data_IF_418177353638
#
_entry.id   IF_418177353638
#
_cell.length_a   1.000
_cell.length_b   1.000
_cell.length_c   1.000
_cell.angle_alpha   90.00
_cell.angle_beta   90.00
_cell.angle_gamma   90.00
#
_symmetry.space_group_name_H-M   'P 1'
#
loop_
_entity.id
_entity.type
_entity.pdbx_description
1 polymer ?
#
# COMPACT_ATOMS: atom_id res chain seq x y z
N UNK A 1 -25.97 -17.51 -4.16
CA UNK A 1 -25.78 -18.27 -2.62
C UNK A 1 -26.57 -17.09 -1.86
N UNK A 2 -27.00 -17.45 -0.85
CA UNK A 2 -27.84 -16.52 0.47
C UNK A 2 -26.45 -15.88 1.03
N UNK A 3 -27.13 -15.04 1.75
CA UNK A 3 -26.15 -14.41 2.82
C UNK A 3 -25.89 -15.30 4.04
N UNK A 4 -24.97 -14.93 4.88
CA UNK A 4 -24.42 -16.05 6.14
C UNK A 4 -24.47 -17.62 5.75
N UNK A 5 -24.38 -17.84 4.24
CA UNK A 5 -24.39 -19.68 4.31
C UNK A 5 -22.58 -19.91 4.29
N UNK A 6 -21.94 -19.07 4.25
CA UNK A 6 -20.49 -19.35 4.50
C UNK A 6 -19.47 -19.44 3.01
N UNK A 7 -20.42 -18.44 2.41
CA UNK A 7 -19.62 -18.51 1.20
C UNK A 7 -17.87 -18.20 0.77
N UNK A 8 -17.96 -17.54 1.77
CA UNK A 8 -16.36 -16.83 1.52
C UNK A 8 -15.52 -17.95 2.14
N UNK A 9 -16.11 -18.79 3.30
CA UNK A 9 -15.14 -20.12 4.21
C UNK A 9 -15.10 -21.11 2.80
N UNK A 10 -16.50 -21.42 2.04
CA UNK A 10 -15.95 -22.28 1.14
C UNK A 10 -15.42 -22.17 0.12
N UNK A 11 -15.70 -21.01 -0.44
CA UNK A 11 -14.35 -20.32 -1.90
C UNK A 11 -13.12 -20.51 -1.34
N UNK A 12 -12.87 -19.71 -0.11
CA UNK A 12 -11.74 -19.96 0.30
C UNK A 12 -11.00 -21.50 0.31
N UNK A 13 -11.55 -22.09 0.99
CA UNK A 13 -10.88 -23.87 1.35
C UNK A 13 -10.63 -24.33 -0.13
N UNK A 14 -11.95 -24.15 -1.51
CA UNK A 14 -11.99 -24.76 -2.23
C UNK A 14 -10.02 -24.11 -2.99
N UNK A 15 -10.70 -23.14 -3.42
CA UNK A 15 -9.43 -22.03 -3.93
C UNK A 15 -7.63 -22.22 -3.38
N UNK A 16 -7.70 -22.44 -2.04
CA UNK A 16 -6.93 -22.37 -1.32
C UNK A 16 -6.03 -24.18 -1.84
N UNK A 17 -7.09 -25.10 -1.70
CA UNK A 17 -6.83 -26.47 -1.63
C UNK A 17 -6.27 -26.82 -3.49
N UNK A 18 -6.95 -25.82 -4.02
CA UNK A 18 -6.65 -26.36 -5.94
C UNK A 18 -5.48 -25.57 -5.46
N UNK A 19 -4.72 -24.75 -5.11
CA UNK A 19 -3.68 -23.84 -5.21
C UNK A 19 -2.49 -25.00 -5.15
N UNK A 20 -2.82 -25.51 -3.63
CA UNK A 20 -1.39 -26.47 -3.19
C UNK A 20 -1.32 -27.78 -4.48
N UNK A 21 -2.88 -28.14 -5.02
CA UNK A 21 -2.79 -29.07 -6.21
C UNK A 21 -1.59 -28.87 -7.45
N UNK A 22 -2.20 -27.51 -7.84
CA UNK A 22 -2.09 -26.93 -9.04
C UNK A 22 -1.14 -25.72 -8.60
N UNK A 23 0.22 -25.73 -8.40
CA UNK A 23 1.10 -24.58 -8.05
C UNK A 23 1.65 -23.58 -9.44
N UNK A 24 0.95 -23.89 -10.49
CA UNK A 24 0.95 -23.06 -11.58
C UNK A 24 0.30 -21.77 -11.55
N UNK A 25 -0.88 -22.32 -10.92
CA UNK A 25 -2.10 -20.93 -10.17
C UNK A 25 -1.54 -20.30 -9.00
N UNK A 26 -0.68 -19.73 -9.07
CA UNK A 26 -0.06 -19.30 -8.04
C UNK A 26 -0.19 -18.02 -7.39
N UNK A 27 -1.42 -17.24 -7.99
CA UNK A 27 -2.00 -16.02 -7.61
C UNK A 27 -3.73 -15.54 -7.39
N UNK A 28 -4.14 -15.71 -5.99
CA UNK A 28 -5.87 -15.84 -6.02
C UNK A 28 -6.18 -14.01 -5.50
N UNK A 29 -6.72 -13.65 -5.96
CA UNK A 29 -7.44 -12.21 -6.17
C UNK A 29 -8.44 -11.91 -5.61
N UNK A 30 -8.83 -11.60 -4.44
CA UNK A 30 -10.27 -11.74 -4.47
C UNK A 30 -10.55 -9.71 -3.73
N UNK A 31 -11.66 -9.92 -5.06
CA UNK A 31 -11.99 -8.50 -4.57
C UNK A 31 -13.40 -8.05 -3.59
N UNK A 32 -13.44 -7.17 -3.18
CA UNK A 32 -14.73 -6.68 -1.79
C UNK A 32 -15.25 -5.30 -2.41
N UNK A 33 -16.00 -5.13 -2.18
CA UNK A 33 -16.73 -3.62 -2.29
C UNK A 33 -16.15 -2.72 -0.87
N UNK A 34 -15.85 -3.16 0.39
CA UNK A 34 -15.60 -2.49 1.44
C UNK A 34 -14.52 -2.77 2.30
N UNK A 35 -13.67 -1.47 2.89
CA UNK A 35 -12.30 -2.11 3.99
C UNK A 35 -12.75 -3.59 4.69
N UNK A 36 -14.42 -3.06 5.24
CA UNK A 36 -14.48 -3.84 6.65
C UNK A 36 -14.48 -5.47 5.81
N UNK A 37 -15.05 -5.76 4.93
CA UNK A 37 -15.41 -7.10 4.33
C UNK A 37 -14.38 -7.73 3.66
N UNK A 38 -12.98 -6.60 3.61
CA UNK A 38 -11.97 -7.24 2.84
C UNK A 38 -10.78 -7.60 4.67
N UNK A 39 -11.25 -7.10 5.01
CA UNK A 39 -10.69 -7.49 6.75
C UNK A 39 -11.29 -9.16 6.99
N UNK A 40 -12.31 -8.58 7.21
CA UNK A 40 -13.30 -9.96 7.44
C UNK A 40 -12.80 -11.35 6.47
N UNK A 41 -12.79 -10.89 5.21
CA UNK A 41 -12.03 -11.72 4.24
C UNK A 41 -10.54 -12.52 4.71
N UNK A 42 -9.86 -11.50 4.92
CA UNK A 42 -8.67 -12.06 5.92
C UNK A 42 -8.49 -13.04 7.15
N UNK A 43 -9.36 -12.54 8.09
CA UNK A 43 -9.58 -13.03 9.04
C UNK A 43 -10.34 -15.04 8.71
N UNK A 44 -11.35 -14.54 7.93
CA UNK A 44 -11.65 -16.02 7.76
C UNK A 44 -10.80 -16.87 6.96
N UNK A 45 -9.99 -16.01 6.13
CA UNK A 45 -8.65 -17.00 5.12
C UNK A 45 -7.59 -17.69 5.95
N UNK A 46 -7.32 -16.64 7.58
CA UNK A 46 -6.67 -16.95 8.02
C UNK A 46 -6.86 -18.66 9.25
N UNK A 47 -8.42 -18.41 9.40
CA UNK A 47 -9.15 -19.42 9.97
C UNK A 47 -9.25 -20.91 9.10
N UNK A 48 -9.09 -20.92 7.73
CA UNK A 48 -9.30 -21.65 6.59
C UNK A 48 -7.85 -22.32 6.28
N UNK A 49 -7.16 -21.42 6.60
CA UNK A 49 -5.68 -21.87 6.53
C UNK A 49 -5.06 -22.72 7.56
N UNK A 50 -5.74 -21.86 8.59
CA UNK A 50 -5.06 -22.43 10.25
C UNK A 50 -5.21 -23.95 9.98
N UNK A 51 -7.31 -24.16 10.15
CA UNK A 51 -7.98 -25.71 10.32
C UNK A 51 -7.18 -26.67 8.84
N UNK A 52 -7.12 -26.19 8.20
CA UNK A 52 -6.38 -26.66 6.64
C UNK A 52 -5.42 -27.39 6.77
N UNK A 53 -4.84 -27.05 7.87
CA UNK A 53 -2.64 -26.81 7.83
C UNK A 53 -3.03 -28.24 9.21
N UNK A 54 -4.02 -27.69 10.26
CA UNK A 54 -4.18 -28.84 11.53
C UNK A 54 -4.49 -30.00 10.95
N UNK A 55 -5.43 -30.32 9.62
CA UNK A 55 -5.89 -31.61 9.55
C UNK A 55 -4.31 -32.34 8.44
N UNK A 56 -3.92 -31.34 7.57
CA UNK A 56 -3.19 -32.06 6.80
C UNK A 56 -2.02 -32.42 7.91
N UNK A 57 -1.71 -31.78 8.74
CA UNK A 57 -0.65 -31.89 9.71
C UNK A 57 -1.28 -33.45 10.43
N UNK A 58 -2.54 -33.59 10.80
CA UNK A 58 -3.03 -34.76 11.34
C UNK A 58 -2.82 -36.53 10.52
N UNK A 59 -3.22 -36.12 8.79
CA UNK A 59 -3.30 -37.11 8.01
C UNK A 59 -1.79 -37.51 7.24
N UNK A 60 -0.57 -36.31 8.46
CA UNK A 60 0.50 -36.88 7.31
C UNK A 60 0.78 -36.41 6.30
N UNK A 61 0.37 -35.56 5.38
CA UNK A 61 -0.27 -34.78 4.55
C UNK A 61 0.36 -33.27 4.37
N UNK A 62 1.29 -32.70 5.69
CA UNK A 62 1.50 -31.03 5.66
C UNK A 62 2.56 -31.30 4.67
N UNK A 63 2.64 -30.27 4.23
CA UNK A 63 3.78 -29.82 3.00
C UNK A 63 4.22 -28.13 3.34
N UNK A 64 5.57 -28.42 3.05
CA UNK A 64 6.35 -26.70 3.37
C UNK A 64 5.18 -26.12 2.41
N UNK A 65 4.54 -26.23 0.75
CA UNK A 65 4.21 -25.52 0.58
C UNK A 65 3.13 -25.40 1.14
N UNK A 66 2.17 -26.29 1.99
CA UNK A 66 0.92 -25.69 2.47
C UNK A 66 1.07 -24.46 3.57
N UNK A 67 2.40 -24.43 4.46
CA UNK A 67 2.59 -23.28 5.08
C UNK A 67 3.00 -22.01 4.78
N UNK A 68 3.52 -21.75 3.52
CA UNK A 68 4.14 -21.17 2.71
C UNK A 68 3.45 -20.27 1.54
N UNK A 69 2.06 -20.02 2.43
CA UNK A 69 1.23 -18.72 2.35
C UNK A 69 1.74 -17.17 2.46
N UNK A 70 1.55 -16.33 1.80
CA UNK A 70 1.43 -14.91 1.87
C UNK A 70 0.19 -14.16 1.05
N UNK A 71 -0.60 -14.01 2.64
CA UNK A 71 -1.64 -13.63 2.41
C UNK A 71 -1.78 -11.69 2.80
N UNK A 72 -2.24 -10.46 1.73
CA UNK A 72 -2.02 -9.41 2.20
C UNK A 72 -3.43 -8.77 1.51
N UNK A 73 -3.85 -7.53 2.72
CA UNK A 73 -4.73 -7.04 2.53
C UNK A 73 -4.57 -5.73 1.67
N UNK A 74 -4.87 -4.61 0.57
CA UNK A 74 -4.29 -3.26 0.56
C UNK A 74 -5.78 -2.41 0.19
N UNK A 75 -5.55 -1.35 1.25
CA UNK A 75 -6.51 -0.44 0.87
C UNK A 75 -6.00 1.12 0.87
N UNK A 76 -6.66 2.30 1.47
CA UNK A 76 -5.85 3.51 1.18
C UNK A 76 -4.44 3.75 2.20
N UNK A 77 -3.71 4.54 1.97
CA UNK A 77 -2.70 5.64 3.03
C UNK A 77 -3.88 5.51 4.37
N UNK A 78 -4.25 6.08 4.72
CA UNK A 78 -5.00 6.84 5.45
C UNK A 78 -5.05 5.01 6.66
N UNK A 79 -5.72 4.15 6.01
CA UNK A 79 -6.26 2.98 6.56
C UNK A 79 -4.68 2.14 6.84
N UNK A 80 -3.84 2.52 6.12
CA UNK A 80 -2.58 1.77 6.75
C UNK A 80 -1.26 2.39 6.84
N UNK A 81 -1.37 3.67 7.44
CA UNK A 81 -0.65 4.65 7.92
C UNK A 81 -0.16 4.97 9.44
N UNK A 82 0.92 4.91 9.89
CA UNK A 82 1.11 4.79 11.29
C UNK A 82 1.69 6.64 11.31
N UNK A 83 1.72 7.68 10.33
CA UNK A 83 2.12 9.02 10.37
C UNK A 83 0.50 9.43 10.67
N UNK A 84 1.01 10.44 11.87
CA UNK A 84 -0.09 11.10 12.52
C UNK A 84 -0.84 12.01 11.67
N UNK A 85 -0.16 12.80 10.77
CA UNK A 85 -0.47 13.51 9.84
C UNK A 85 -1.33 12.83 8.67
N UNK A 86 -1.26 11.76 8.62
CA UNK A 86 -1.85 11.29 7.34
C UNK A 86 -3.10 10.46 7.69
N UNK A 87 -3.21 9.97 8.93
CA UNK A 87 -3.92 9.32 9.95
C UNK A 87 -5.36 10.40 10.63
N UNK A 88 -4.51 11.34 10.90
CA UNK A 88 -5.56 12.17 10.71
C UNK A 88 -6.29 13.45 10.12
N UNK A 89 -5.63 12.89 8.77
CA UNK A 89 -5.97 13.73 7.27
C UNK A 89 -8.07 13.98 7.04
N UNK A 90 -8.50 15.28 6.88
CA UNK A 90 -9.73 15.11 6.89
C UNK A 90 -10.43 14.08 5.55
N UNK A 91 -9.99 14.16 4.28
CA UNK A 91 -9.92 13.77 2.98
C UNK A 91 -9.23 12.63 2.65
N UNK A 92 -9.32 11.53 1.96
CA UNK A 92 -8.30 11.00 1.50
C UNK A 92 -7.14 11.30 0.24
N UNK A 93 -7.92 12.55 -0.72
CA UNK A 93 -6.75 13.24 -1.23
C UNK A 93 -5.97 13.98 -0.36
N UNK A 94 -6.52 14.59 0.92
CA UNK A 94 -5.26 15.28 1.66
C UNK A 94 -4.67 14.37 2.55
N UNK A 95 -4.70 13.06 2.70
CA UNK A 95 -4.15 12.16 2.99
C UNK A 95 -2.66 11.41 2.25
N UNK A 96 -3.07 11.66 0.88
CA UNK A 96 -2.38 11.04 -0.32
C UNK A 96 -1.36 12.62 -0.58
N UNK A 97 -1.49 13.46 -0.58
CA UNK A 97 -1.33 15.02 -0.27
C UNK A 97 0.11 14.92 0.29
N UNK A 98 -0.09 14.99 1.62
CA UNK A 98 0.60 14.81 2.90
C UNK A 98 1.29 13.67 3.09
N UNK A 99 1.06 12.70 2.31
CA UNK A 99 2.25 11.42 2.96
C UNK A 99 2.84 11.41 0.75
N UNK A 100 2.37 12.26 -0.26
CA UNK A 100 3.51 12.43 -1.51
C UNK A 100 4.40 13.86 -0.71
N UNK A 101 4.08 14.48 -0.07
CA UNK A 101 4.85 15.74 0.45
C UNK A 101 6.42 15.21 1.41
N UNK A 102 5.88 14.20 1.95
CA UNK A 102 7.16 13.32 2.54
C UNK A 102 7.76 12.30 1.97
N UNK A 103 7.23 11.67 0.89
CA UNK A 103 7.67 10.63 0.20
C UNK A 103 8.41 10.91 -1.16
N UNK A 104 7.76 11.84 -1.76
CA UNK A 104 8.57 12.03 -3.09
C UNK A 104 9.71 12.59 -3.85
N UNK A 105 10.25 11.07 -4.30
CA UNK A 105 11.42 11.81 -5.00
C UNK A 105 12.69 12.92 -5.12
N UNK A 106 11.78 13.88 -5.83
CA UNK A 106 12.65 15.39 -5.66
C UNK A 106 12.10 16.28 -4.12
N UNK A 107 11.69 15.32 -3.22
CA UNK A 107 11.85 15.74 -1.59
C UNK A 107 13.00 15.54 -1.35
N UNK A 108 12.90 13.84 -1.14
CA UNK A 108 13.66 13.21 -0.74
C UNK A 108 15.37 13.50 -1.71
N UNK A 109 15.71 13.80 -2.88
CA UNK A 109 16.74 14.49 -3.78
C UNK A 109 17.16 15.82 -2.50
N UNK A 110 16.13 16.48 -2.72
CA UNK A 110 16.42 17.96 -2.01
C UNK A 110 17.44 17.73 -0.87
N UNK A 111 16.77 17.03 0.20
CA UNK A 111 17.20 16.40 1.20
C UNK A 111 18.83 15.95 0.90
N UNK A 112 18.68 14.98 0.73
CA UNK A 112 20.25 14.10 -0.23
C UNK A 112 21.29 14.92 -0.26
N UNK A 113 20.65 16.36 -0.87
CA UNK A 113 21.65 17.36 -1.35
C UNK A 113 22.53 18.10 0.01
N UNK A 114 21.59 18.36 0.32
CA UNK A 114 21.18 19.27 1.89
C UNK A 114 21.77 18.85 2.80
N UNK A 115 21.93 17.41 3.21
CA UNK A 115 22.87 17.15 4.02
C UNK A 115 24.41 17.06 3.56
N UNK A 116 24.87 16.67 2.46
CA UNK A 116 26.19 16.31 1.74
C UNK A 116 27.11 18.22 2.14
N UNK A 117 26.09 19.18 2.16
CA UNK A 117 26.62 20.45 3.07
C UNK A 117 26.80 20.52 3.93
N UNK A 118 26.52 19.86 5.05
CA UNK A 118 26.57 20.15 6.40
C UNK A 118 27.67 19.24 7.19
N UNK A 119 27.99 18.47 6.52
CA UNK A 119 29.20 17.46 6.75
C UNK A 119 30.66 18.39 6.79
N UNK A 120 30.72 19.50 6.43
CA UNK A 120 31.99 20.37 6.68
C UNK A 120 31.92 21.19 8.12
N UNK A 121 30.97 20.94 9.03
CA UNK A 121 31.12 21.93 10.46
C UNK A 121 30.92 20.75 11.86
N UNK A 122 31.59 20.19 12.19
CA UNK A 122 31.32 19.51 13.22
C UNK A 122 31.85 18.19 13.56
N UNK A 123 33.28 17.75 13.39
CA UNK A 123 33.76 16.69 14.42
C UNK A 123 33.87 16.98 15.70
N UNK A 124 33.11 16.59 16.54
CA UNK A 124 33.61 16.26 18.16
C UNK A 124 32.89 14.95 18.74
N UNK A 125 33.45 13.77 19.22
CA UNK A 125 32.41 13.10 20.07
C UNK A 125 31.96 11.97 19.80
N UNK A 126 31.94 10.40 19.90
CA UNK A 126 31.34 9.36 20.34
C UNK A 126 31.11 9.13 21.41
N UNK A 127 30.45 8.54 21.85
CA UNK A 127 29.64 6.89 22.52
C UNK A 127 28.66 7.28 23.64
N UNK A 128 28.15 5.91 22.93
CA UNK A 128 27.12 4.61 23.62
C UNK A 128 25.47 5.11 23.32
N UNK A 129 24.96 3.68 23.56
CA UNK A 129 24.41 2.35 23.35
C UNK A 129 23.30 2.56 22.32
N UNK A 130 22.69 1.64 21.37
CA UNK A 130 21.66 1.09 20.57
C UNK A 130 20.38 0.77 21.90
N UNK A 131 19.73 2.05 21.75
CA UNK A 131 18.15 1.90 22.35
C UNK A 131 17.36 1.71 21.16
N UNK A 132 16.15 0.82 20.88
CA UNK A 132 15.59 0.38 20.32
C UNK A 132 14.18 1.33 20.97
N UNK A 133 14.42 2.57 20.96
CA UNK A 133 13.58 4.03 20.96
C UNK A 133 12.41 3.98 19.33
N UNK A 134 11.32 3.61 19.90
CA UNK A 134 10.00 4.15 18.96
C UNK A 134 9.85 5.26 19.04
N UNK A 135 9.95 5.83 18.14
CA UNK A 135 9.91 7.86 17.78
C UNK A 135 8.68 7.94 18.46
N UNK A 136 8.58 8.78 19.57
CA UNK A 136 7.04 9.19 20.46
C UNK A 136 6.72 10.58 18.95
N UNK A 137 5.46 10.35 19.56
CA UNK A 137 4.36 11.38 18.96
C UNK A 137 4.40 12.55 18.47
N UNK A 138 5.53 13.47 19.52
CA UNK A 138 6.13 14.85 19.90
C UNK A 138 7.23 15.31 18.18
N UNK A 139 7.66 14.13 17.95
CA UNK A 139 8.77 14.13 17.32
C UNK A 139 9.09 13.87 15.54
N UNK A 140 7.89 13.28 15.34
CA UNK A 140 6.96 13.04 13.98
C UNK A 140 6.45 14.04 13.18
N UNK A 141 6.12 15.44 13.95
CA UNK A 141 5.53 16.75 13.41
C UNK A 141 6.60 17.67 13.03
N UNK A 142 7.47 17.51 12.73
CA UNK A 142 8.60 18.75 12.15
C UNK A 142 9.77 17.55 11.32
N UNK A 143 9.66 16.47 10.88
CA UNK A 143 10.03 16.12 9.68
C UNK A 143 10.06 16.06 8.29
N UNK A 144 10.75 16.69 7.61
CA UNK A 144 10.36 16.84 6.02
C UNK A 144 10.42 15.31 5.45
N UNK A 145 10.75 14.59 5.91
CA UNK A 145 10.22 13.18 5.58
C UNK A 145 10.04 12.19 6.32
N UNK A 146 9.37 11.16 5.77
CA UNK A 146 8.74 10.01 6.18
C UNK A 146 9.42 8.83 6.99
N UNK A 147 10.11 8.99 8.56
CA UNK A 147 10.93 8.21 8.53
C UNK A 147 10.63 6.45 8.87
N UNK A 148 9.06 6.38 8.25
CA UNK A 148 8.78 5.03 8.14
C UNK A 148 8.98 4.61 7.05
N UNK A 149 8.90 5.56 6.14
CA UNK A 149 8.77 5.31 4.50
C UNK A 149 10.25 5.14 4.26
N UNK A 150 11.19 5.91 4.78
CA UNK A 150 12.74 6.14 4.95
C UNK A 150 13.51 4.80 5.31
N UNK A 151 12.71 4.36 6.19
CA UNK A 151 13.59 2.71 7.02
C UNK A 151 12.80 1.63 6.01
N UNK A 152 11.74 1.73 5.26
CA UNK A 152 11.27 0.93 4.73
C UNK A 152 11.96 0.89 3.08
N UNK A 153 12.53 2.35 2.70
CA UNK A 153 13.30 2.04 1.43
C UNK A 153 14.59 1.37 1.64
N UNK A 154 15.23 1.57 2.56
CA UNK A 154 16.69 1.28 2.91
C UNK A 154 16.54 0.15 2.96
N UNK A 155 15.64 -0.65 4.02
CA UNK A 155 15.72 -1.75 4.75
C UNK A 155 14.83 -2.73 3.98
N UNK A 156 13.65 -2.59 4.09
CA UNK A 156 12.37 -3.23 3.85
C UNK A 156 12.23 -3.40 1.77
N UNK A 157 12.75 -3.03 1.22
CA UNK A 157 12.54 -2.78 -0.42
C UNK A 157 13.39 -4.07 -1.05
N UNK A 158 14.32 -4.83 -0.32
CA UNK A 158 14.62 -6.10 -0.46
C UNK A 158 14.23 -6.69 0.25
N UNK A 159 13.07 -7.19 1.07
CA UNK A 159 13.05 -7.80 2.25
C UNK A 159 11.90 -8.46 2.16
N UNK A 160 11.45 -9.64 1.99
CA UNK A 160 10.07 -10.43 1.95
C UNK A 160 9.94 -10.81 3.28
N UNK A 161 8.41 -10.06 3.29
CA UNK A 161 7.60 -10.17 4.84
C UNK A 161 7.23 -11.84 4.83
N UNK A 162 7.42 -12.37 6.38
CA UNK A 162 7.11 -13.42 6.01
C UNK A 162 5.96 -14.09 6.11
N UNK A 163 6.18 -15.36 5.66
CA UNK A 163 4.29 -16.27 5.02
C UNK A 163 3.60 -15.81 6.41
N UNK A 164 2.41 -15.56 5.94
CA UNK A 164 0.96 -15.17 7.01
C UNK A 164 0.03 -14.92 6.40
N UNK A 165 -0.86 -14.55 7.09
CA UNK A 165 -1.85 -13.41 6.72
C UNK A 165 -2.21 -12.23 7.24
N UNK A 166 -2.20 -11.50 6.43
CA UNK A 166 -2.29 -9.90 7.47
C UNK A 166 -3.22 -9.09 6.97
N UNK A 167 -3.52 -9.43 7.99
CA UNK A 167 -5.29 -8.83 8.37
C UNK A 167 -4.85 -7.03 8.34
N UNK A 168 -5.14 -5.98 8.11
CA UNK A 168 -5.21 -4.17 9.06
C UNK A 168 -4.51 -4.04 9.61
N UNK A 169 -4.96 -4.64 11.06
CA UNK A 169 -4.00 -4.59 11.96
C UNK A 169 -2.75 -5.25 12.48
N UNK A 170 -3.06 -6.92 11.93
CA UNK A 170 -1.70 -7.02 11.89
C UNK A 170 -0.36 -6.49 10.91
N UNK A 171 -0.97 -6.16 9.77
CA UNK A 171 0.08 -4.68 8.79
C UNK A 171 0.68 -3.87 9.62
N UNK A 172 -0.59 -3.20 10.76
CA UNK A 172 0.07 -1.98 10.68
C UNK A 172 0.86 -2.33 12.42
N UNK A 173 0.53 -3.91 13.04
CA UNK A 173 1.42 -4.12 14.21
C UNK A 173 2.62 -3.89 13.37
N UNK A 174 2.83 -5.22 12.63
CA UNK A 174 4.30 -5.41 11.69
C UNK A 174 5.35 -4.19 11.17
N UNK A 175 4.56 -3.16 11.11
CA UNK A 175 5.10 -2.27 10.58
C UNK A 175 5.53 -1.18 11.91
N UNK A 176 4.76 -1.25 12.85
CA UNK A 176 4.89 -0.68 14.08
C UNK A 176 6.44 -1.44 14.78
N UNK A 177 6.36 -2.59 14.50
CA UNK A 177 7.42 -3.48 15.79
C UNK A 177 8.92 -3.63 14.66
N UNK A 178 8.52 -3.35 13.06
CA UNK A 178 10.10 -2.89 11.85
C UNK A 178 10.41 -1.54 12.24
N UNK A 179 9.21 -0.76 12.44
CA UNK A 179 9.44 0.29 11.72
C UNK A 179 9.61 1.06 10.64
N UNK A 180 8.46 0.03 9.60
CA UNK A 180 8.54 -0.06 8.74
C UNK A 180 7.15 0.47 8.18
N UNK A 181 6.78 1.65 6.79
CA UNK A 181 5.43 1.81 6.51
C UNK A 181 4.81 0.73 5.90
N UNK A 182 3.54 0.77 6.80
CA UNK A 182 2.33 -0.40 6.09
C UNK A 182 2.18 -0.66 4.86
N UNK A 183 1.20 0.87 4.55
CA UNK A 183 1.11 0.69 3.42
C UNK A 183 2.28 0.42 2.42
N UNK A 184 2.95 0.94 2.39
CA UNK A 184 4.58 0.51 1.14
C UNK A 184 4.95 -0.98 1.60
N UNK A 185 4.96 -1.65 2.29
CA UNK A 185 5.50 -2.99 2.74
C UNK A 185 3.98 -3.57 2.27
N UNK A 186 2.94 -3.37 2.65
CA UNK A 186 2.01 -4.20 2.52
C UNK A 186 1.69 -3.76 0.31
N UNK A 187 1.87 -2.35 -0.43
CA UNK A 187 2.11 -2.79 -1.53
C UNK A 187 3.31 -3.63 -2.30
N UNK A 188 4.59 -3.27 -1.80
CA UNK A 188 5.82 -3.85 -1.95
C UNK A 188 5.28 -5.73 -2.23
N UNK A 189 4.21 -6.19 -0.91
CA UNK A 189 4.71 -7.56 -0.68
C UNK A 189 2.85 -8.03 -1.83
N UNK A 190 2.31 -7.42 -2.36
CA UNK A 190 1.58 -7.62 -3.86
C UNK A 190 2.42 -8.67 -4.32
N UNK A 191 3.44 -8.35 -4.89
CA UNK A 191 4.28 -8.70 -6.23
C UNK A 191 4.40 -10.14 -5.73
N UNK A 192 4.78 -10.82 -4.31
CA UNK A 192 4.81 -11.90 -3.99
C UNK A 192 4.30 -12.61 -3.30
N UNK A 193 2.66 -11.86 -3.15
CA UNK A 193 1.58 -12.60 -2.00
C UNK A 193 0.98 -13.96 -3.57
N UNK A 194 0.54 -14.77 -2.47
CA UNK A 194 -0.66 -15.52 -3.15
C UNK A 194 -1.76 -15.70 -3.03
N UNK A 195 -2.39 -14.51 -2.05
CA UNK A 195 -3.27 -14.16 -1.97
C UNK A 195 -3.22 -12.51 -1.72
N UNK A 196 -4.10 -11.66 -2.50
CA UNK A 196 -4.14 -10.15 -2.59
C UNK A 196 -5.80 -9.96 -2.55
N UNK A 197 -6.13 -9.53 -1.13
CA UNK A 197 -7.51 -8.74 -0.79
C UNK A 197 -7.44 -7.40 -1.07
N UNK A 198 -8.78 -6.67 -1.91
CA UNK A 198 -8.47 -5.38 -2.54
C UNK A 198 -9.96 -4.66 -2.85
N UNK A 199 -10.59 -3.77 -2.82
CA UNK A 199 -11.22 -3.27 -3.44
C UNK A 199 -11.88 -3.04 -5.21
N UNK A 200 -12.75 -3.56 -5.31
CA UNK A 200 -13.08 -3.87 -6.82
C UNK A 200 -12.49 -2.38 -8.02
N UNK A 201 -12.55 -1.61 -7.42
CA UNK A 201 -11.74 -0.54 -7.80
C UNK A 201 -10.10 -0.41 -8.14
N UNK A 202 -9.52 -0.77 -7.51
CA UNK A 202 -7.97 -1.06 -7.72
C UNK A 202 -8.02 -1.89 -9.22
N UNK A 203 -9.24 -2.81 -9.43
CA UNK A 203 -8.80 -3.91 -10.81
C UNK A 203 -9.83 -2.70 -11.72
N UNK A 204 -10.70 -2.00 -11.28
CA UNK A 204 -11.38 -1.42 -12.57
C UNK A 204 -11.24 0.15 -12.87
N UNK A 205 -11.08 1.19 -11.98
CA UNK A 205 -10.30 2.27 -12.27
C UNK A 205 -9.38 2.07 -12.79
N UNK A 206 -9.33 2.36 -14.32
CA UNK A 206 -7.56 2.59 -14.71
C UNK A 206 -6.58 3.77 -14.64
N UNK A 207 -6.86 4.68 -13.66
CA UNK A 207 -6.35 5.11 -12.59
C UNK A 207 -5.07 4.71 -11.62
N UNK A 208 -5.67 3.50 -10.92
CA UNK A 208 -4.95 3.08 -9.75
C UNK A 208 -4.72 1.82 -10.52
N UNK A 209 -5.63 0.82 -11.59
CA UNK A 209 -4.94 -0.44 -12.08
C UNK A 209 -3.97 -0.29 -12.33
N UNK A 210 -3.13 0.24 -13.15
CA UNK A 210 -1.65 0.38 -13.47
C UNK A 210 -0.98 0.26 -12.17
N UNK A 211 -1.39 0.00 -11.31
CA UNK A 211 -0.45 -0.34 -10.37
C UNK A 211 -0.60 -1.67 -9.81
N UNK A 212 -1.68 -2.75 -10.11
CA UNK A 212 -1.85 -3.66 -10.09
C UNK A 212 -1.67 -4.65 -11.19
N UNK A 213 -2.14 -4.05 -12.52
CA UNK A 213 -2.07 -4.99 -13.49
C UNK A 213 -1.16 -5.63 -14.47
N UNK A 214 0.25 -4.87 -13.65
CA UNK A 214 1.67 -5.26 -13.96
C UNK A 214 2.04 -6.54 -13.11
N UNK A 215 1.23 -6.73 -12.09
CA UNK A 215 1.58 -7.88 -11.33
C UNK A 215 0.73 -8.37 -11.07
N UNK A 216 -0.53 -9.00 -11.96
CA UNK A 216 -1.24 -9.93 -12.34
C UNK A 216 -0.47 -11.39 -13.42
N UNK A 217 0.10 -12.13 -12.39
CA UNK A 217 0.52 -13.37 -13.10
C UNK A 217 -0.87 -13.49 -14.43
N UNK A 218 -0.48 -13.96 -15.54
CA UNK A 218 -1.25 -15.25 -16.54
C UNK A 218 -2.19 -15.78 -15.77
N UNK A 219 -1.49 -16.81 -14.94
CA UNK A 219 -2.56 -17.76 -14.18
C UNK A 219 -2.66 -17.33 -13.27
N UNK A 220 -3.58 -16.16 -12.75
CA UNK A 220 -4.35 -15.73 -11.47
C UNK A 220 -6.02 -16.51 -11.56
N UNK A 221 -6.88 -16.61 -10.71
CA UNK A 221 -7.64 -16.44 -10.09
C UNK A 221 -8.59 -15.16 -9.41
N UNK A 222 -9.09 -14.71 -10.15
CA UNK A 222 -10.45 -13.16 -9.92
C UNK A 222 -11.17 -13.70 -9.07
N UNK A 223 -11.68 -13.07 -8.24
CA UNK A 223 -12.76 -13.63 -7.54
C UNK A 223 -14.04 -12.37 -7.06
N UNK A 224 -14.84 -11.42 -7.87
CA UNK A 224 -15.30 -10.33 -7.51
C UNK A 224 -16.37 -11.28 -6.66
N UNK A 225 -16.45 -10.91 -5.14
CA UNK A 225 -17.42 -10.96 -4.02
C UNK A 225 -18.30 -10.19 -4.58
N UNK A 226 -19.68 -9.72 -3.74
CA UNK A 226 -21.01 -8.93 -3.75
C UNK A 226 -20.94 -7.93 -5.18
N UNK A 227 -20.73 -8.55 -6.08
CA UNK A 227 -20.50 -8.21 -7.73
C UNK A 227 -22.20 -7.30 -8.51
N UNK A 228 -22.70 -7.81 -7.79
CA UNK A 228 -23.91 -6.60 -8.70
C UNK A 228 -24.08 -5.26 -8.51
N UNK A 229 -23.06 -4.62 -7.93
CA UNK A 229 -22.79 -3.46 -8.60
C UNK A 229 -21.53 -3.08 -8.94
N UNK A 230 -21.21 -4.20 -10.23
CA UNK A 230 -20.13 -3.59 -10.48
C UNK A 230 -20.01 -2.83 -12.18
N UNK A 231 -21.45 -2.69 -12.31
CA UNK A 231 -22.26 -1.77 -13.07
C UNK A 231 -21.85 -0.05 -12.77
N UNK A 232 -22.49 0.50 -11.90
CA UNK A 232 -22.44 1.59 -11.03
C UNK A 232 -20.38 1.92 -10.76
N UNK A 233 -20.16 0.88 -10.08
CA UNK A 233 -18.68 1.24 -9.97
C UNK A 233 -17.63 1.76 -11.41
N UNK A 234 -18.20 0.99 -12.53
CA UNK A 234 -17.66 0.35 -13.70
C UNK A 234 -17.77 2.27 -14.43
N UNK A 235 -19.14 2.37 -14.16
CA UNK A 235 -20.04 3.92 -14.24
C UNK A 235 -19.25 5.22 -13.84
N UNK A 236 -18.93 5.18 -12.46
CA UNK A 236 -18.06 6.14 -11.82
C UNK A 236 -16.78 6.22 -11.78
N UNK A 237 -15.69 4.68 -12.25
CA UNK A 237 -14.43 5.06 -11.95
C UNK A 237 -13.96 5.50 -13.59
N UNK A 238 -15.18 5.86 -14.81
CA UNK A 238 -15.18 6.60 -15.84
C UNK A 238 -15.53 8.00 -15.86
N UNK A 239 -16.42 8.00 -15.23
CA UNK A 239 -17.09 9.48 -14.96
C UNK A 239 -16.84 10.52 -14.28
N UNK A 240 -16.59 11.95 -14.75
CA UNK A 240 -15.68 13.16 -14.23
C UNK A 240 -17.02 14.14 -14.26
N UNK A 241 -17.27 14.66 -13.28
CA UNK A 241 -18.22 15.74 -13.23
C UNK A 241 -17.45 17.40 -12.49
N UNK A 242 -17.72 17.92 -13.61
CA UNK A 242 -17.10 19.33 -13.45
C UNK A 242 -18.35 20.38 -12.89
N UNK A 243 -18.29 20.96 -12.06
CA UNK A 243 -19.07 22.18 -11.13
C UNK A 243 -18.09 23.18 -11.73
N UNK A 244 -19.12 24.35 -11.77
CA UNK A 244 -18.72 26.09 -11.59
C UNK A 244 -17.74 26.39 -10.26
N UNK A 245 -17.47 25.82 -9.37
CA UNK A 245 -16.42 26.25 -8.49
C UNK A 245 -15.42 25.34 -8.62
N UNK A 246 -15.37 24.37 -9.48
CA UNK A 246 -14.24 23.56 -9.70
C UNK A 246 -13.28 24.49 -11.29
N UNK A 247 -14.01 25.30 -11.84
CA UNK A 247 -13.32 25.82 -12.66
C UNK A 247 -12.14 26.87 -11.88
N UNK A 248 -13.73 27.77 -11.28
CA UNK A 248 -13.35 28.67 -10.13
C UNK A 248 -11.77 28.22 -10.04
N UNK A 249 -11.99 27.67 -9.31
CA UNK A 249 -10.71 26.82 -8.52
C UNK A 249 -9.21 26.31 -9.39
N UNK A 250 -9.87 25.67 -10.71
CA UNK A 250 -9.04 26.00 -11.98
C UNK A 250 -8.39 27.15 -12.32
N UNK A 251 -8.90 28.32 -12.34
CA UNK A 251 -8.48 29.59 -12.80
C UNK A 251 -7.33 30.02 -11.66
N UNK A 252 -7.59 30.02 -10.52
CA UNK A 252 -6.59 30.26 -9.19
C UNK A 252 -5.78 29.67 -9.53
N UNK A 253 -5.70 28.11 -9.49
CA UNK A 253 -4.59 27.25 -10.08
C UNK A 253 -3.48 27.74 -11.10
N UNK A 254 -4.22 28.00 -11.82
CA UNK A 254 -3.47 28.70 -13.21
C UNK A 254 -2.40 29.73 -13.26
N UNK A 255 -3.52 30.21 -12.20
CA UNK A 255 -2.56 31.99 -12.08
C UNK A 255 -1.39 31.42 -11.47
N UNK A 256 -1.27 31.01 -9.88
CA UNK A 256 -0.34 30.42 -9.41
C UNK A 256 0.70 29.30 -10.09
N UNK A 257 0.15 28.52 -10.73
CA UNK A 257 1.00 27.82 -11.84
C UNK A 257 2.06 29.02 -12.99
N UNK A 258 1.68 29.90 -13.43
CA UNK A 258 2.01 30.63 -14.29
C UNK A 258 3.19 31.36 -13.21
N UNK A 259 2.50 32.00 -11.99
CA UNK A 259 3.52 33.07 -11.40
C UNK A 259 4.74 31.83 -10.69
N UNK A 260 4.97 30.54 -10.83
CA UNK A 260 5.77 30.12 -10.23
C UNK A 260 6.45 28.95 -11.39
N UNK A 261 6.18 28.94 -12.95
CA UNK A 261 6.31 29.03 -13.88
C UNK A 261 7.85 30.34 -14.11
N UNK A 262 7.02 31.70 -14.10
CA UNK A 262 7.80 32.65 -13.98
C UNK A 262 9.14 32.82 -12.82
N UNK A 263 9.04 32.38 -12.02
CA UNK A 263 9.83 31.99 -10.99
C UNK A 263 11.13 30.84 -11.53
N UNK A 264 10.47 30.19 -11.51
CA UNK A 264 11.61 29.10 -12.07
C UNK A 264 12.27 29.23 -13.06
N UNK A 265 11.58 30.11 -14.56
CA UNK A 265 12.13 30.26 -15.48
C UNK A 265 13.24 31.77 -15.07
N UNK A 266 12.98 32.09 -13.94
CA UNK A 266 14.14 33.47 -13.37
C UNK A 266 15.53 32.54 -12.71
N UNK A 267 14.85 31.64 -11.87
CA UNK A 267 15.60 31.17 -11.30
C UNK A 267 16.76 29.51 -11.58
N UNK A 268 15.80 28.94 -12.65
CA UNK A 268 16.99 27.46 -12.52
C UNK A 268 16.46 27.17 -14.04
N UNK A 269 16.92 28.05 -15.10
CA UNK A 269 16.80 27.60 -16.84
C UNK A 269 17.39 26.47 -17.09
N UNK A 270 18.60 25.93 -16.49
CA UNK A 270 19.42 24.65 -16.62
C UNK A 270 18.14 23.21 -16.71
N UNK A 271 17.53 23.17 -15.23
CA UNK A 271 16.89 22.11 -15.07
C UNK A 271 15.18 21.85 -15.51
N UNK A 272 15.09 23.31 -16.21
CA UNK A 272 13.52 22.96 -17.07
C UNK A 272 14.60 22.83 -18.78
N UNK A 273 15.59 23.65 -19.27
CA UNK A 273 16.64 22.69 -20.23
C UNK A 273 16.53 21.29 -20.53
N UNK A 274 17.08 20.55 -19.45
CA UNK A 274 17.15 19.57 -19.58
C UNK A 274 15.76 18.46 -19.79
N UNK A 275 15.08 18.61 -19.04
CA UNK A 275 13.81 18.14 -18.87
C UNK A 275 12.97 17.99 -20.33
N UNK A 276 13.12 19.02 -21.38
CA UNK A 276 13.10 19.18 -22.68
C UNK A 276 13.55 18.74 -23.45
N UNK A 277 14.94 18.87 -23.13
CA UNK A 277 16.01 17.74 -24.61
C UNK A 277 15.64 15.87 -24.27
#
# INVERSE_FOLDING_TARGET
>A
MPTGTGKTVTLLSFICSYQLRRPEVSKLIYCTRTVGEMDKVLQELERVLKYRNEQLARENALTDAATKILAVGLTTRRNLCLHPSVTNAESREDADAICRAMTASWVRASHGAASSQSESRGLFERDAPRSSVVPTEELLANDSLCPYYEKFETEGRDALIPNGVYTLDAMLSFGRARGWCPYYTARHAINVANVVVYNYQYLLDPKIAGLISRELARESIVVFDEAHNIDNVCIEALSVNLRHDALNRCMGNLQRLTARVREIKDSDAERLQTEYS
#
